data_IF_534952071946
#
_entry.id   IF_534952071946
#
_cell.length_a   1.000
_cell.length_b   1.000
_cell.length_c   1.000
_cell.angle_alpha   90.00
_cell.angle_beta   90.00
_cell.angle_gamma   90.00
#
_symmetry.space_group_name_H-M   'P 1'
#
loop_
_entity.id
_entity.type
_entity.pdbx_description
1 polymer ?
#
# COMPACT_ATOMS: atom_id res chain seq x y z
N UNK A 1 -12.17 5.35 -15.96
CA UNK A 1 -12.37 3.68 -15.33
C UNK A 1 -13.97 3.68 -14.44
N UNK A 2 -14.15 5.03 -13.76
CA UNK A 2 -15.56 5.01 -13.01
C UNK A 2 -15.81 4.27 -12.11
N UNK A 3 -14.69 3.06 -11.64
CA UNK A 3 -14.90 1.74 -10.79
C UNK A 3 -14.51 2.53 -9.37
N UNK A 4 -15.37 1.87 -8.73
CA UNK A 4 -15.36 2.18 -7.10
C UNK A 4 -14.16 1.28 -6.86
N UNK A 5 -13.15 1.69 -5.44
CA UNK A 5 -12.19 0.78 -4.87
C UNK A 5 -13.34 -0.22 -4.03
N UNK A 6 -12.94 -1.65 -4.24
CA UNK A 6 -13.53 -2.52 -4.15
C UNK A 6 -14.60 -3.19 -4.47
N UNK A 7 -15.31 -2.40 -5.61
CA UNK A 7 -16.25 -3.24 -6.40
C UNK A 7 -15.68 -4.24 -7.54
N UNK A 8 -16.70 -5.18 -8.14
CA UNK A 8 -16.21 -6.08 -8.41
C UNK A 8 -15.66 -5.98 -9.93
N UNK A 9 -15.61 -5.00 -10.57
CA UNK A 9 -14.84 -4.35 -11.62
C UNK A 9 -13.35 -3.89 -11.04
N UNK A 10 -13.37 -2.98 -10.00
CA UNK A 10 -12.43 -2.56 -9.38
C UNK A 10 -10.82 -3.94 -9.46
N UNK A 11 -12.25 -5.07 -8.45
CA UNK A 11 -10.73 -5.91 -8.37
C UNK A 11 -10.31 -7.13 -9.59
N UNK A 12 -11.31 -7.26 -10.87
CA UNK A 12 -11.22 -7.54 -11.95
C UNK A 12 -10.03 -6.97 -12.46
N UNK A 13 -9.98 -5.27 -12.75
CA UNK A 13 -9.04 -4.43 -13.19
C UNK A 13 -7.67 -4.42 -12.90
N UNK A 14 -7.91 -4.65 -10.68
CA UNK A 14 -6.69 -4.58 -10.32
C UNK A 14 -5.47 -6.12 -10.62
N UNK A 15 -6.72 -7.34 -10.68
CA UNK A 15 -6.04 -8.60 -10.91
C UNK A 15 -5.34 -8.71 -12.53
N UNK A 16 -6.10 -8.55 -13.41
CA UNK A 16 -5.75 -8.38 -14.70
C UNK A 16 -4.40 -7.09 -14.93
N UNK A 17 -4.12 -5.86 -14.13
CA UNK A 17 -3.27 -5.10 -14.58
C UNK A 17 -1.65 -5.88 -13.49
N UNK A 18 -2.04 -6.29 -12.42
CA UNK A 18 -0.96 -7.49 -11.78
C UNK A 18 -0.50 -8.70 -12.69
N UNK A 19 -1.56 -9.43 -13.72
CA UNK A 19 -1.26 -10.22 -14.36
C UNK A 19 -0.35 -10.37 -15.52
N UNK A 20 -1.04 -8.91 -16.10
CA UNK A 20 -0.26 -8.11 -17.28
C UNK A 20 1.52 -7.95 -16.28
N UNK A 21 1.43 -7.20 -15.55
CA UNK A 21 2.62 -6.89 -14.98
C UNK A 21 3.66 -8.02 -14.49
N UNK A 22 3.03 -9.43 -14.02
CA UNK A 22 3.76 -10.22 -13.93
C UNK A 22 4.16 -11.23 -14.81
N UNK A 23 3.82 -11.45 -16.28
CA UNK A 23 3.29 -12.09 -17.01
C UNK A 23 4.57 -11.62 -18.47
N UNK A 24 4.81 -10.09 -17.99
CA UNK A 24 5.53 -9.18 -18.88
C UNK A 24 6.76 -8.92 -18.00
N UNK A 25 6.87 -8.93 -17.17
CA UNK A 25 7.87 -9.33 -15.61
C UNK A 25 8.69 -10.39 -16.43
N UNK A 26 7.59 -11.92 -16.40
CA UNK A 26 8.65 -12.65 -16.48
C UNK A 26 9.24 -13.32 -18.08
N UNK A 27 8.35 -12.74 -18.47
CA UNK A 27 8.99 -12.58 -20.34
C UNK A 27 10.64 -11.84 -20.02
N UNK A 28 10.53 -10.39 -19.75
CA UNK A 28 12.15 -9.34 -19.77
C UNK A 28 12.30 -10.25 -18.76
N UNK A 29 12.58 -11.11 -17.99
CA UNK A 29 13.55 -11.68 -16.98
C UNK A 29 14.04 -13.05 -17.69
N UNK A 30 13.52 -13.68 -19.01
CA UNK A 30 13.56 -14.34 -19.83
C UNK A 30 14.87 -13.61 -20.47
N UNK A 31 14.37 -12.75 -21.53
CA UNK A 31 15.13 -11.86 -22.39
C UNK A 31 16.51 -11.92 -21.17
N UNK A 32 16.57 -10.92 -20.48
CA UNK A 32 17.58 -10.88 -19.30
C UNK A 32 18.34 -11.63 -19.06
N UNK A 33 17.59 -13.46 -18.87
CA UNK A 33 18.56 -14.36 -18.83
C UNK A 33 19.27 -14.61 -20.05
N UNK A 34 18.86 -14.80 -21.53
CA UNK A 34 19.71 -14.91 -22.62
C UNK A 34 20.77 -13.77 -23.11
N UNK A 35 20.33 -12.56 -22.24
CA UNK A 35 21.65 -11.46 -22.39
C UNK A 35 22.76 -11.50 -20.95
N UNK A 36 22.31 -12.01 -20.24
CA UNK A 36 23.00 -12.23 -19.14
C UNK A 36 23.11 -13.59 -17.89
N UNK A 37 22.44 -14.50 -18.47
CA UNK A 37 22.98 -15.52 -17.64
C UNK A 37 21.65 -15.60 -16.53
N UNK A 38 21.08 -16.65 -16.68
CA UNK A 38 19.91 -17.18 -15.48
C UNK A 38 20.64 -16.44 -13.90
N UNK A 39 19.46 -16.62 -12.98
CA UNK A 39 19.97 -16.12 -11.64
C UNK A 39 20.67 -17.68 -11.21
N UNK A 40 21.73 -18.00 -10.37
CA UNK A 40 22.67 -19.16 -10.57
C UNK A 40 21.98 -20.32 -10.02
N UNK A 41 20.59 -19.88 -8.84
CA UNK A 41 19.72 -21.09 -8.19
C UNK A 41 18.70 -21.36 -9.02
N UNK A 42 19.20 -21.03 -10.38
CA UNK A 42 18.30 -21.90 -12.00
C UNK A 42 19.19 -22.77 -12.21
N UNK A 43 20.24 -23.32 -12.02
CA UNK A 43 20.98 -23.86 -12.59
C UNK A 43 21.53 -25.23 -11.20
N UNK A 44 21.32 -24.50 -10.23
CA UNK A 44 21.64 -25.89 -8.83
C UNK A 44 20.41 -26.88 -8.79
N UNK A 45 21.10 -27.69 -8.32
CA UNK A 45 20.28 -29.40 -8.47
C UNK A 45 19.55 -29.31 -6.78
N UNK A 46 18.51 -29.47 -6.56
CA UNK A 46 17.85 -29.73 -5.84
C UNK A 46 17.66 -31.00 -5.33
N UNK A 47 17.76 -31.87 -4.34
CA UNK A 47 17.35 -33.30 -4.19
C UNK A 47 15.79 -33.11 -3.54
N UNK A 48 15.53 -34.10 -5.18
CA UNK A 48 13.91 -34.51 -4.02
C UNK A 48 13.51 -34.94 -2.67
N UNK A 49 13.05 -34.58 -2.09
CA UNK A 49 12.77 -35.17 -0.77
C UNK A 49 11.56 -35.42 -0.82
N UNK A 50 10.88 -36.63 -0.02
CA UNK A 50 9.49 -36.47 0.21
C UNK A 50 8.59 -35.64 0.82
N UNK A 51 9.22 -34.68 1.45
CA UNK A 51 8.08 -33.56 1.80
C UNK A 51 8.02 -32.98 0.46
N UNK A 52 9.08 -32.38 -0.54
CA UNK A 52 8.87 -32.12 -1.16
C UNK A 52 7.50 -32.68 -2.46
N UNK A 53 7.87 -34.45 -2.41
CA UNK A 53 6.94 -35.09 -3.67
C UNK A 53 5.85 -34.91 -3.13
N UNK A 54 5.59 -34.91 -1.66
CA UNK A 54 3.78 -34.93 -1.18
C UNK A 54 3.84 -33.23 -1.05
N UNK A 55 4.36 -31.98 -1.10
CA UNK A 55 3.53 -31.31 -1.74
C UNK A 55 3.35 -31.15 -2.85
N UNK A 56 4.02 -31.63 -4.13
CA UNK A 56 3.89 -31.84 -6.03
C UNK A 56 3.95 -33.02 -6.11
N UNK A 57 2.55 -33.72 -5.75
CA UNK A 57 2.64 -35.07 -5.98
C UNK A 57 2.27 -35.47 -7.96
N UNK A 58 2.36 -33.93 -8.56
CA UNK A 58 2.75 -34.12 -10.33
C UNK A 58 3.79 -34.56 -10.68
N UNK A 59 5.12 -34.14 -9.91
CA UNK A 59 6.40 -34.29 -10.03
C UNK A 59 6.32 -36.26 -10.40
N UNK A 60 5.83 -37.01 -9.24
CA UNK A 60 5.78 -38.39 -9.68
C UNK A 60 5.31 -38.71 -10.57
N UNK A 61 4.27 -38.03 -11.19
CA UNK A 61 3.28 -38.72 -12.78
C UNK A 61 4.39 -38.46 -13.57
N UNK A 62 5.48 -37.39 -13.81
CA UNK A 62 6.35 -37.40 -14.53
C UNK A 62 7.49 -37.83 -14.36
N UNK A 63 7.47 -39.08 -13.47
CA UNK A 63 8.51 -39.94 -13.32
C UNK A 63 9.95 -39.69 -12.22
N UNK A 64 9.25 -38.64 -11.49
CA UNK A 64 10.56 -37.98 -10.57
C UNK A 64 10.19 -38.97 -9.47
N UNK A 65 11.24 -38.94 -8.76
CA UNK A 65 11.49 -40.05 -7.56
C UNK A 65 12.12 -39.33 -6.37
N UNK A 66 11.78 -39.73 -5.14
CA UNK A 66 12.69 -39.57 -4.30
C UNK A 66 14.31 -39.89 -4.23
N UNK A 67 14.90 -38.89 -4.00
CA UNK A 67 16.39 -38.63 -4.67
C UNK A 67 16.79 -38.10 -5.34
N UNK A 68 16.22 -37.97 -6.55
CA UNK A 68 16.71 -37.45 -8.22
C UNK A 68 17.14 -35.85 -7.36
N UNK A 69 18.06 -35.84 -8.51
CA UNK A 69 18.75 -34.16 -8.56
C UNK A 69 17.75 -33.39 -9.61
N UNK A 70 16.72 -32.44 -9.16
CA UNK A 70 16.02 -31.71 -10.44
C UNK A 70 16.56 -29.96 -10.26
N UNK A 71 16.45 -29.66 -11.60
CA UNK A 71 17.54 -28.11 -11.51
C UNK A 71 16.55 -27.24 -11.00
N UNK A 72 16.73 -25.94 -10.34
CA UNK A 72 15.61 -24.88 -10.00
C UNK A 72 15.16 -24.58 -10.78
N UNK A 73 15.38 -24.37 -11.89
CA UNK A 73 14.61 -23.89 -13.19
C UNK A 73 12.97 -24.55 -13.40
N UNK A 74 13.68 -25.82 -13.38
CA UNK A 74 12.49 -26.99 -13.64
C UNK A 74 11.49 -26.94 -12.68
N UNK A 75 11.92 -27.13 -11.64
CA UNK A 75 11.14 -26.65 -10.31
C UNK A 75 10.48 -25.59 -10.27
N UNK A 76 10.64 -24.57 -10.49
CA UNK A 76 9.94 -23.11 -10.80
C UNK A 76 9.07 -23.57 -12.28
N UNK A 77 9.42 -24.25 -12.93
CA UNK A 77 8.48 -23.43 -14.60
C UNK A 77 7.51 -24.67 -14.44
N UNK A 78 8.03 -26.08 -14.38
CA UNK A 78 7.27 -27.10 -14.10
C UNK A 78 6.38 -27.14 -12.94
N UNK A 79 6.98 -27.00 -11.83
CA UNK A 79 5.91 -27.65 -10.16
C UNK A 79 6.26 -26.36 -9.66
N UNK A 80 6.18 -25.31 -9.83
CA UNK A 80 5.45 -23.77 -8.68
C UNK A 80 4.11 -24.13 -8.88
N UNK A 81 3.29 -23.99 -8.32
CA UNK A 81 1.71 -22.85 -8.19
C UNK A 81 1.63 -21.85 -8.63
N UNK A 82 2.46 -21.04 -8.32
CA UNK A 82 2.44 -19.59 -8.63
C UNK A 82 2.74 -19.92 -10.27
N UNK A 83 3.49 -20.22 -10.81
CA UNK A 83 3.91 -20.41 -11.90
C UNK A 83 2.80 -21.25 -13.61
N UNK A 84 2.27 -22.20 -12.39
CA UNK A 84 1.37 -23.06 -13.34
C UNK A 84 -0.02 -22.19 -13.47
N UNK A 85 -0.12 -20.73 -13.02
CA UNK A 85 -0.96 -20.09 -13.13
C UNK A 85 -0.78 -19.12 -14.93
N UNK A 86 0.44 -19.50 -15.43
CA UNK A 86 1.09 -18.81 -16.26
C UNK A 86 1.13 -19.58 -17.94
N UNK A 87 0.86 -18.76 -19.06
CA UNK A 87 0.85 -20.07 -20.16
C UNK A 87 1.99 -21.18 -20.13
N UNK A 88 1.50 -22.03 -20.19
CA UNK A 88 2.65 -22.88 -20.80
C UNK A 88 3.54 -23.28 -21.44
N UNK A 89 3.88 -22.04 -22.70
CA UNK A 89 4.79 -21.66 -23.41
C UNK A 89 5.90 -20.77 -22.67
N UNK A 90 5.23 -19.92 -21.59
CA UNK A 90 6.20 -18.89 -20.68
C UNK A 90 6.62 -20.15 -19.45
N UNK A 91 5.89 -21.26 -19.08
CA UNK A 91 6.55 -21.69 -18.11
C UNK A 91 8.00 -22.91 -18.49
N UNK A 92 7.53 -23.69 -20.20
CA UNK A 92 8.56 -24.17 -20.20
C UNK A 92 9.54 -23.65 -21.24
N UNK A 93 9.89 -22.62 -21.35
CA UNK A 93 10.84 -21.27 -21.64
C UNK A 93 11.99 -21.16 -20.26
N UNK A 94 10.90 -20.92 -18.89
CA UNK A 94 11.71 -20.89 -18.14
C UNK A 94 12.20 -22.66 -17.62
N UNK A 95 11.47 -23.65 -17.69
CA UNK A 95 12.34 -24.86 -17.11
C UNK A 95 13.69 -25.16 -18.57
N UNK A 96 13.73 -24.58 -19.03
CA UNK A 96 14.89 -24.74 -20.25
C UNK A 96 15.95 -24.12 -20.13
N UNK A 97 15.58 -22.84 -19.91
CA UNK A 97 16.58 -21.38 -20.12
C UNK A 97 17.09 -21.01 -18.53
N UNK A 98 16.04 -21.08 -17.60
CA UNK A 98 16.19 -20.58 -16.26
C UNK A 98 15.72 -18.52 -16.74
N UNK A 99 15.76 -18.32 -15.55
CA UNK A 99 15.75 -17.00 -15.56
C UNK A 99 16.10 -16.01 -14.64
N UNK A 100 16.20 -14.60 -14.97
CA UNK A 100 17.32 -13.64 -14.52
C UNK A 100 17.16 -13.21 -12.86
N UNK A 101 15.91 -13.47 -12.72
CA UNK A 101 15.57 -12.80 -11.00
C UNK A 101 14.37 -14.37 -10.63
N UNK A 102 14.54 -14.62 -9.18
CA UNK A 102 14.05 -15.70 -8.73
C UNK A 102 12.37 -15.20 -8.04
N UNK A 103 12.19 -13.62 -8.04
CA UNK A 103 11.40 -13.03 -8.04
C UNK A 103 10.93 -11.88 -8.55
N UNK A 104 10.09 -11.08 -9.24
CA UNK A 104 9.90 -10.33 -10.42
C UNK A 104 9.66 -8.68 -9.23
N UNK A 105 8.14 -9.13 -8.62
CA UNK A 105 7.65 -8.17 -7.86
C UNK A 105 7.60 -8.12 -6.53
N UNK A 106 7.33 -6.76 -6.06
CA UNK A 106 6.60 -6.69 -4.93
C UNK A 106 6.48 -4.94 -4.50
N UNK A 107 5.08 -4.78 -3.80
CA UNK A 107 4.67 -3.32 -3.60
C UNK A 107 5.17 -3.00 -2.53
N UNK A 108 5.60 -2.06 -2.60
CA UNK A 108 6.72 -1.51 -1.59
C UNK A 108 5.75 0.30 -1.10
N UNK A 109 5.54 0.39 -0.38
CA UNK A 109 5.32 1.90 0.48
C UNK A 109 5.53 3.34 -0.82
N UNK A 110 4.80 3.60 -1.13
CA UNK A 110 5.35 4.78 -1.89
C UNK A 110 5.26 6.56 -1.58
N UNK A 111 5.09 6.27 -0.50
CA UNK A 111 4.41 7.78 0.16
C UNK A 111 5.14 8.77 0.04
N UNK A 112 6.91 9.17 -0.08
CA UNK A 112 7.22 10.48 -0.19
C UNK A 112 7.93 10.24 -1.55
N UNK A 113 7.79 9.35 -2.76
CA UNK A 113 8.25 9.22 -3.91
C UNK A 113 6.62 9.42 -5.32
N UNK A 114 5.12 9.05 -4.26
CA UNK A 114 4.46 9.72 -4.71
C UNK A 114 4.12 11.18 -4.82
N UNK A 115 3.88 11.74 -3.54
CA UNK A 115 3.75 13.25 -3.11
C UNK A 115 4.82 13.93 -4.02
N UNK A 116 6.50 13.72 -4.28
CA UNK A 116 7.64 14.28 -4.66
C UNK A 116 7.14 14.08 -5.90
N UNK A 117 7.43 13.02 -6.92
CA UNK A 117 7.39 12.47 -8.02
C UNK A 117 6.20 12.12 -8.96
N UNK A 118 5.49 11.09 -7.77
CA UNK A 118 4.07 10.60 -8.80
C UNK A 118 2.93 11.95 -8.84
N UNK A 119 3.07 13.38 -8.60
CA UNK A 119 2.30 14.14 -8.68
C UNK A 119 0.82 14.04 -7.05
N UNK A 120 1.36 13.08 -6.25
CA UNK A 120 0.06 12.83 -5.32
C UNK A 120 -0.81 11.57 -5.60
N UNK A 121 -0.32 10.97 -6.69
CA UNK A 121 -0.85 9.59 -7.11
C UNK A 121 -0.87 8.76 -5.82
N UNK A 122 -2.11 8.09 -6.04
CA UNK A 122 -2.59 6.80 -4.55
C UNK A 122 -1.25 6.10 -4.57
N UNK A 123 -0.88 5.84 -3.41
CA UNK A 123 0.39 5.03 -2.83
C UNK A 123 0.73 3.69 -3.38
N UNK A 124 1.11 2.94 -4.03
CA UNK A 124 0.87 1.32 -4.36
C UNK A 124 -0.55 0.95 -4.63
N UNK A 125 -1.22 -0.04 -4.08
CA UNK A 125 -2.73 -0.07 -4.51
C UNK A 125 -3.22 0.50 -3.10
N UNK A 126 -3.06 1.43 -2.42
CA UNK A 126 -3.89 2.26 -1.39
C UNK A 126 -4.72 2.85 -2.17
N UNK A 127 -6.01 3.12 -1.32
CA UNK A 127 -6.94 4.19 -2.43
C UNK A 127 -6.69 5.61 -1.71
N UNK A 128 -6.79 6.44 -2.26
CA UNK A 128 -6.00 8.01 -1.75
C UNK A 128 -6.47 8.38 -0.26
N UNK A 129 -5.57 9.01 1.27
CA UNK A 129 -6.14 8.74 1.62
C UNK A 129 -7.08 9.97 2.32
N UNK A 130 -6.98 11.29 1.57
CA UNK A 130 -7.97 12.52 1.24
C UNK A 130 -7.85 12.77 -0.29
N UNK A 131 -8.94 12.82 -0.49
CA UNK A 131 -8.58 14.17 -2.11
C UNK A 131 -8.04 15.29 -2.04
N UNK A 132 -8.38 16.43 -1.01
CA UNK A 132 -7.82 17.24 -1.04
C UNK A 132 -7.56 17.46 0.94
N UNK A 133 -6.06 17.74 1.40
CA UNK A 133 -5.87 18.28 2.58
C UNK A 133 -4.69 19.24 2.84
N UNK A 134 -4.28 19.34 3.50
CA UNK A 134 -3.26 20.64 3.99
C UNK A 134 -1.84 19.80 4.52
N UNK A 135 -0.60 20.28 4.12
CA UNK A 135 0.42 20.36 4.63
C UNK A 135 1.36 21.50 4.88
N UNK A 136 1.83 21.58 6.45
CA UNK A 136 2.81 22.51 6.74
C UNK A 136 3.96 22.05 6.29
N UNK A 137 4.55 23.17 5.39
CA UNK A 137 5.47 22.95 4.80
C UNK A 137 6.78 24.04 4.95
N UNK A 138 7.64 24.19 5.87
CA UNK A 138 8.68 25.02 5.40
C UNK A 138 9.84 24.89 4.66
N UNK A 139 9.10 26.84 3.97
CA UNK A 139 10.14 27.22 2.73
C UNK A 139 11.19 27.79 3.25
N UNK A 140 12.19 27.76 2.24
CA UNK A 140 13.66 28.36 2.31
C UNK A 140 13.65 29.73 2.46
N UNK A 141 13.94 30.32 3.53
CA UNK A 141 13.84 31.94 4.26
C UNK A 141 12.46 32.48 4.99
N UNK A 142 12.22 31.04 5.48
CA UNK A 142 10.60 31.42 6.24
C UNK A 142 10.75 30.86 7.38
N UNK A 143 10.90 31.26 8.87
CA UNK A 143 10.87 30.56 10.09
C UNK A 143 9.12 29.63 10.38
N UNK A 144 8.91 29.92 9.77
CA UNK A 144 7.30 29.62 10.24
C UNK A 144 6.67 28.72 9.02
N UNK A 145 6.10 27.17 9.75
CA UNK A 145 5.63 26.74 8.48
C UNK A 145 4.37 27.02 7.63
N UNK A 146 4.23 26.79 6.17
CA UNK A 146 3.26 27.54 5.37
C UNK A 146 1.79 26.31 5.43
N UNK A 147 0.81 26.52 5.22
CA UNK A 147 -0.40 25.51 5.01
C UNK A 147 -0.33 25.45 3.75
N UNK A 148 -0.15 24.51 3.21
CA UNK A 148 0.21 24.16 1.41
C UNK A 148 -1.11 23.49 1.00
N UNK A 149 -2.17 23.61 0.23
CA UNK A 149 -3.19 22.71 -0.60
C UNK A 149 -2.63 21.63 -1.15
N UNK A 150 -2.70 20.54 -0.43
CA UNK A 150 -2.55 19.11 -1.54
C UNK A 150 -3.83 18.01 -1.79
N UNK A 151 -3.75 18.36 -3.26
CA UNK A 151 -4.81 17.66 -3.80
C UNK A 151 -4.10 16.11 -4.43
N UNK A 152 -4.88 15.17 -4.10
CA UNK A 152 -4.86 13.89 -4.98
C UNK A 152 -4.97 14.21 -6.57
N UNK A 153 -3.67 13.17 -7.16
CA UNK A 153 -3.57 13.38 -8.71
C UNK A 153 -4.71 13.03 -9.35
N UNK A 154 -5.95 12.38 -8.78
CA UNK A 154 -6.28 11.85 -9.68
C UNK A 154 -8.03 13.04 -9.81
N UNK A 155 -8.04 13.63 -8.03
CA UNK A 155 -8.99 15.00 -8.45
C UNK A 155 -8.16 16.26 -9.10
N UNK A 156 -6.92 16.14 -9.55
CA UNK A 156 -6.75 17.22 -9.71
C UNK A 156 -6.93 17.24 -11.99
N UNK A 157 -6.83 15.47 -11.99
CA UNK A 157 -6.78 14.91 -13.20
C UNK A 157 -8.43 15.47 -13.25
N UNK A 158 -9.43 15.48 -12.21
CA UNK A 158 -10.68 14.82 -12.69
C UNK A 158 -11.18 16.57 -12.88
N UNK A 159 -10.64 17.56 -12.46
CA UNK A 159 -10.54 19.19 -11.98
C UNK A 159 -10.33 19.84 -13.10
N UNK A 160 -9.52 19.50 -14.41
CA UNK A 160 -8.98 19.93 -15.02
C UNK A 160 -9.66 18.79 -16.64
N UNK A 161 -10.25 17.89 -17.02
CA UNK A 161 -10.42 17.57 -17.63
C UNK A 161 -12.03 17.41 -17.61
N UNK A 162 -12.77 17.71 -16.52
CA UNK A 162 -14.18 17.05 -16.64
C UNK A 162 -14.87 18.56 -15.88
N UNK A 163 -14.30 18.68 -14.83
CA UNK A 163 -15.01 19.79 -13.48
C UNK A 163 -14.15 20.60 -13.21
N UNK A 164 -14.03 21.76 -13.22
CA UNK A 164 -12.89 22.82 -12.48
C UNK A 164 -13.41 23.08 -11.53
N UNK A 165 -14.64 23.00 -11.14
CA UNK A 165 -15.70 23.09 -9.69
C UNK A 165 -15.49 22.12 -8.65
N UNK A 166 -14.93 20.65 -9.09
CA UNK A 166 -14.89 19.74 -8.23
C UNK A 166 -14.35 19.44 -6.88
N UNK A 167 -14.52 19.68 -5.49
CA UNK A 167 -14.03 19.13 -4.73
C UNK A 167 -14.83 18.42 -4.12
N UNK A 168 -14.01 18.00 -2.76
CA UNK A 168 -14.44 17.47 -1.72
C UNK A 168 -15.55 17.76 -0.70
N UNK A 169 -16.32 17.22 -0.56
CA UNK A 169 -17.52 17.36 1.00
C UNK A 169 -18.49 18.92 0.20
N UNK A 170 -18.56 19.25 -1.23
CA UNK A 170 -19.33 19.92 -2.07
C UNK A 170 -20.57 19.51 -1.72
N UNK A 171 -21.17 20.43 -1.32
CA UNK A 171 -22.67 20.08 -1.40
C UNK A 171 -23.45 19.73 -2.84
N UNK A 172 -24.74 19.41 -2.99
CA UNK A 172 -25.52 18.82 -4.25
C UNK A 172 -25.58 19.94 -5.04
N UNK A 173 -24.57 19.99 -6.27
CA UNK A 173 -24.78 20.84 -7.31
C UNK A 173 -23.23 20.60 -8.39
N UNK A 174 -23.01 21.70 -8.92
CA UNK A 174 -21.57 21.38 -9.93
C UNK A 174 -20.40 21.01 -9.40
N UNK A 175 -20.12 21.35 -8.13
CA UNK A 175 -19.36 21.01 -7.25
C UNK A 175 -19.51 19.58 -6.98
N UNK A 176 -20.22 18.84 -6.74
CA UNK A 176 -20.48 17.69 -6.32
C UNK A 176 -19.44 16.51 -7.12
N UNK A 177 -18.39 16.16 -6.02
CA UNK A 177 -17.79 14.66 -7.17
C UNK A 177 -18.86 13.58 -7.31
N UNK A 178 -18.17 12.80 -8.03
CA UNK A 178 -19.34 11.33 -8.56
C UNK A 178 -19.29 10.76 -7.31
N UNK A 179 -19.75 9.94 -7.16
CA UNK A 179 -20.08 8.74 -5.83
C UNK A 179 -18.57 7.56 -5.96
N UNK A 180 -18.34 7.50 -7.27
CA UNK A 180 -16.73 6.72 -7.50
C UNK A 180 -15.49 7.22 -6.38
N UNK A 181 -15.39 8.74 -6.25
CA UNK A 181 -14.55 9.21 -5.69
C UNK A 181 -14.70 9.17 -4.38
N UNK A 182 -14.06 7.91 -4.10
CA UNK A 182 -13.72 7.41 -2.46
C UNK A 182 -12.16 7.47 -1.85
N UNK A 183 -12.24 8.11 -0.54
CA UNK A 183 -11.37 8.14 -0.08
C UNK A 183 -11.26 6.75 0.98
N UNK A 184 -10.04 6.53 1.74
CA UNK A 184 -9.60 5.76 2.95
C UNK A 184 -10.89 5.63 4.18
N UNK A 185 -11.35 6.82 4.23
CA UNK A 185 -12.12 7.13 5.51
C UNK A 185 -13.37 6.42 5.40
N UNK A 186 -14.02 6.03 3.97
CA UNK A 186 -15.44 5.71 3.07
C UNK A 186 -15.30 4.11 2.64
N UNK A 187 -13.77 3.53 2.80
CA UNK A 187 -14.25 2.73 2.35
C UNK A 187 -14.08 1.26 3.36
N UNK A 188 -14.91 0.17 3.19
CA UNK A 188 -15.05 -1.39 4.28
C UNK A 188 -13.46 -2.06 4.06
N UNK A 189 -13.27 -2.16 5.79
CA UNK A 189 -11.81 -3.11 5.66
C UNK A 189 -11.78 -4.08 4.69
N UNK A 190 -12.91 -5.41 4.83
CA UNK A 190 -13.09 -6.00 3.84
C UNK A 190 -12.47 -5.60 2.35
N UNK A 191 -12.99 -4.28 1.98
CA UNK A 191 -12.78 -3.70 0.54
C UNK A 191 -11.22 -3.71 0.38
N UNK A 192 -10.66 -3.38 1.33
CA UNK A 192 -9.25 -3.27 1.15
C UNK A 192 -8.24 -4.31 1.17
N UNK A 193 -9.19 -5.56 1.51
CA UNK A 193 -8.61 -7.16 1.77
C UNK A 193 -8.90 -7.39 0.15
N UNK A 194 -9.57 -7.21 -0.20
CA UNK A 194 -10.44 -8.13 -1.49
C UNK A 194 -9.28 -7.45 -2.65
N UNK A 195 -9.15 -5.73 -2.59
CA UNK A 195 -7.76 -5.45 -3.78
C UNK A 195 -6.93 -5.84 -3.19
N UNK A 196 -6.31 -6.10 -2.24
CA UNK A 196 -5.40 -6.86 -1.90
C UNK A 196 -4.82 -8.10 -2.50
N UNK A 197 -6.20 -9.03 -2.09
CA UNK A 197 -6.21 -10.45 -2.68
C UNK A 197 -6.35 -10.77 -3.88
N UNK A 198 -7.07 -9.57 -5.09
CA UNK A 198 -7.16 -9.60 -6.17
C UNK A 198 -5.44 -9.25 -7.07
N UNK A 199 -4.59 -8.37 -6.13
CA UNK A 199 -3.61 -7.90 -6.62
C UNK A 199 -2.13 -9.37 -6.33
N UNK A 200 -2.59 -9.69 -4.84
CA UNK A 200 -1.54 -10.38 -4.26
C UNK A 200 -1.46 -11.98 -4.99
N UNK A 201 -2.30 -12.23 -5.89
CA UNK A 201 -2.42 -13.78 -6.82
C UNK A 201 -0.70 -13.44 -8.14
N UNK A 202 -0.69 -12.46 -7.96
CA UNK A 202 0.81 -12.11 -9.30
C UNK A 202 1.58 -11.63 -8.83
N UNK A 203 1.77 -11.00 -7.49
CA UNK A 203 2.58 -10.24 -6.88
C UNK A 203 3.23 -11.26 -5.80
N UNK A 204 4.36 -11.89 -6.69
CA UNK A 204 5.10 -13.48 -6.44
C UNK A 204 6.59 -13.09 -4.98
N UNK A 205 6.22 -11.71 -4.49
CA UNK A 205 7.16 -10.98 -2.87
C UNK A 205 5.56 -10.97 -1.97
N UNK A 206 5.71 -9.73 -1.63
CA UNK A 206 4.38 -9.03 -0.65
C UNK A 206 3.78 -8.04 -1.17
N UNK A 207 3.17 -7.58 -0.78
CA UNK A 207 2.33 -6.54 -0.60
C UNK A 207 2.21 -5.29 0.55
N UNK A 208 2.61 -4.02 0.53
CA UNK A 208 2.87 -3.53 1.75
C UNK A 208 2.08 -2.72 1.47
N UNK A 209 0.39 -2.87 1.98
CA UNK A 209 -0.64 -1.93 1.76
C UNK A 209 -1.22 -2.51 3.41
N UNK A 210 -1.54 -1.37 3.68
CA UNK A 210 -2.42 -0.81 5.13
C UNK A 210 -4.28 -0.90 4.87
N UNK A 211 -4.70 -2.07 5.57
CA UNK A 211 -6.18 -2.04 5.82
C UNK A 211 -6.34 -0.47 6.96
N UNK A 212 -7.12 0.65 6.38
CA UNK A 212 -7.77 1.20 7.75
C UNK A 212 -8.83 1.21 8.34
N UNK A 213 -8.97 0.92 9.52
CA UNK A 213 -9.86 1.27 10.45
C UNK A 213 -10.72 1.98 11.24
N UNK A 214 -11.91 1.88 11.78
CA UNK A 214 -12.59 2.78 12.33
C UNK A 214 -12.09 2.83 13.93
N UNK A 215 -12.02 4.15 14.45
CA UNK A 215 -11.56 3.95 15.28
C UNK A 215 -12.47 2.89 16.43
N UNK A 216 -13.63 3.39 16.23
CA UNK A 216 -14.76 2.36 17.20
C UNK A 216 -15.31 0.99 16.16
N UNK A 217 -13.92 0.42 15.65
CA UNK A 217 -14.33 -0.53 15.05
C UNK A 217 -14.88 -1.99 15.48
N UNK A 218 -15.65 -2.50 16.03
CA UNK A 218 -15.71 -3.87 17.02
C UNK A 218 -14.52 -4.52 17.24
N UNK A 219 -14.17 -5.51 18.41
CA UNK A 219 -13.27 -6.01 18.56
C UNK A 219 -12.93 -7.35 18.02
N UNK A 220 -14.50 -8.04 17.62
CA UNK A 220 -14.84 -9.47 16.58
C UNK A 220 -14.29 -8.98 15.40
N UNK A 221 -15.01 -7.79 14.74
CA UNK A 221 -14.75 -7.78 13.12
C UNK A 221 -13.35 -7.21 12.85
N UNK A 222 -12.77 -6.83 13.72
CA UNK A 222 -11.12 -6.56 13.79
C UNK A 222 -10.36 -7.59 13.67
N UNK A 223 -10.71 -8.50 14.34
CA UNK A 223 -10.19 -10.19 14.41
C UNK A 223 -10.30 -10.64 12.96
N UNK A 224 -11.74 -10.53 12.89
CA UNK A 224 -11.62 -11.46 11.59
C UNK A 224 -11.31 -10.93 10.44
N UNK A 225 -10.42 -9.74 10.06
CA UNK A 225 -9.52 -9.02 9.29
C UNK A 225 -8.36 -10.10 8.64
N UNK A 226 -7.97 -10.65 9.82
CA UNK A 226 -7.10 -11.36 9.72
C UNK A 226 -7.55 -13.17 9.19
N UNK A 227 -8.53 -13.24 9.75
CA UNK A 227 -8.87 -14.78 9.16
C UNK A 227 -9.19 -14.46 8.15
N UNK A 228 -10.08 -13.89 7.30
CA UNK A 228 -10.72 -13.49 6.24
C UNK A 228 -9.16 -12.85 5.26
N UNK A 229 -8.19 -12.37 5.65
CA UNK A 229 -6.70 -12.19 5.05
C UNK A 229 -6.33 -13.78 4.11
N UNK A 230 -6.15 -14.29 5.68
CA UNK A 230 -5.58 -15.64 5.20
C UNK A 230 -6.77 -16.73 4.40
N UNK A 231 -7.36 -16.31 4.66
CA UNK A 231 -8.72 -17.32 3.45
C UNK A 231 -8.63 -17.06 2.49
N UNK A 232 -8.12 -15.34 2.01
CA UNK A 232 -7.87 -15.05 0.96
C UNK A 232 -6.79 -15.32 0.58
N UNK A 233 -6.05 -16.04 1.20
CA UNK A 233 -4.65 -16.85 0.89
C UNK A 233 -3.42 -14.97 0.72
N UNK A 234 -3.57 -13.87 1.71
CA UNK A 234 -2.55 -13.14 1.51
C UNK A 234 -0.96 -13.26 2.45
N UNK A 235 -0.11 -12.94 1.80
CA UNK A 235 1.14 -13.16 2.58
C UNK A 235 1.18 -12.18 3.63
N UNK A 236 0.74 -11.19 4.31
CA UNK A 236 0.69 -10.32 4.80
C UNK A 236 -1.02 -9.29 5.09
N UNK A 237 -0.78 -9.10 5.96
CA UNK A 237 -2.05 -7.95 6.38
C UNK A 237 -1.69 -7.16 7.67
N UNK A 238 -1.61 -5.62 6.86
CA UNK A 238 -1.20 -4.91 7.90
C UNK A 238 -2.90 -3.56 8.04
N UNK A 239 -3.14 -4.01 9.22
CA UNK A 239 -4.00 -3.10 10.01
C UNK A 239 -3.48 -1.54 10.19
N UNK A 240 -4.54 -0.18 10.22
CA UNK A 240 -3.83 0.67 10.78
C UNK A 240 -5.42 1.26 11.56
N UNK A 241 -5.65 1.34 12.70
CA UNK A 241 -6.29 1.59 13.81
C UNK A 241 -6.01 3.29 14.32
N UNK A 242 -6.67 4.34 14.17
CA UNK A 242 -6.41 5.57 14.70
C UNK A 242 -6.96 5.83 16.29
N UNK A 243 -5.70 6.13 16.90
CA UNK A 243 -5.95 5.58 17.96
C UNK A 243 -5.55 7.31 18.79
N UNK A 244 -6.79 7.92 19.08
CA UNK A 244 -6.32 9.41 19.31
C UNK A 244 -5.90 9.62 20.53
N UNK A 245 -5.66 9.16 21.88
CA UNK A 245 -5.20 8.94 23.08
C UNK A 245 -3.22 8.58 22.21
N UNK A 246 -2.90 8.17 21.80
CA UNK A 246 -1.60 7.55 21.46
C UNK A 246 -0.94 8.08 20.44
N UNK A 247 -1.73 8.67 19.55
CA UNK A 247 -1.64 9.02 18.08
C UNK A 247 -0.59 9.78 18.03
N UNK A 248 0.81 9.15 17.32
CA UNK A 248 1.72 10.68 16.16
C UNK A 248 2.15 9.76 15.07
N UNK A 249 1.11 10.57 14.10
CA UNK A 249 1.51 9.60 12.55
C UNK A 249 1.46 11.07 11.59
N UNK A 250 2.07 10.91 10.99
CA UNK A 250 2.23 11.93 9.83
C UNK A 250 0.91 12.54 9.08
N UNK A 251 0.19 11.43 9.08
CA UNK A 251 -1.47 11.87 8.04
C UNK A 251 -2.43 11.59 9.41
N UNK A 252 -2.81 12.67 9.06
CA UNK A 252 -4.20 13.40 10.21
C UNK A 252 -5.11 14.40 9.06
N UNK A 253 -6.39 14.22 9.32
CA UNK A 253 -7.61 14.79 8.73
C UNK A 253 -7.60 15.69 9.81
N UNK A 254 -9.01 16.81 9.29
CA UNK A 254 -8.74 17.75 10.12
C UNK A 254 -10.30 17.59 11.69
N UNK A 255 -10.52 16.38 11.13
CA UNK A 255 -11.67 15.46 12.09
C UNK A 255 -11.12 15.16 12.74
N UNK A 256 -9.99 14.43 12.76
CA UNK A 256 -8.72 13.54 13.42
C UNK A 256 -8.69 14.19 14.51
N UNK A 257 -7.67 15.87 13.87
CA UNK A 257 -7.67 16.71 15.07
C UNK A 257 -8.54 17.10 15.79
N UNK A 258 -9.94 17.50 15.59
CA UNK A 258 -10.68 17.88 16.48
C UNK A 258 -10.99 16.91 17.71
N UNK A 259 -10.51 15.61 17.16
CA UNK A 259 -10.93 14.38 18.46
C UNK A 259 -10.37 14.26 18.99
N UNK A 260 -8.35 14.55 19.32
CA UNK A 260 -7.53 14.52 19.48
C UNK A 260 -7.04 16.09 20.71
N UNK A 261 -7.06 15.51 22.18
CA UNK A 261 -6.70 16.63 23.15
C UNK A 261 -5.36 16.22 23.46
N UNK A 262 -4.77 17.38 23.35
CA UNK A 262 -2.97 17.16 23.92
C UNK A 262 -2.92 17.52 25.15
N UNK A 263 -2.23 17.77 25.93
CA UNK A 263 -1.65 18.14 27.20
C UNK A 263 -0.63 18.74 26.94
N UNK A 264 -0.71 19.90 27.29
CA UNK A 264 0.91 20.70 27.25
C UNK A 264 1.52 20.99 28.92
N UNK A 265 2.99 20.95 29.23
CA UNK A 265 2.92 20.98 30.79
C UNK A 265 4.05 22.41 30.59
N UNK A 266 2.91 23.56 31.28
CA UNK A 266 4.12 25.01 31.22
C UNK A 266 5.24 24.72 32.01
N UNK A 267 6.06 25.68 32.48
CA UNK A 267 7.03 25.59 33.19
C UNK A 267 7.10 25.82 34.42
N UNK A 268 6.01 26.50 34.61
CA UNK A 268 5.45 26.77 35.50
C UNK A 268 4.76 25.23 36.81
N UNK A 269 4.73 23.99 35.90
CA UNK A 269 3.86 23.08 36.42
C UNK A 269 2.95 22.88 36.19
N UNK A 270 2.25 23.41 36.23
CA UNK A 270 0.93 23.71 35.39
C UNK A 270 0.76 22.88 34.16
N UNK A 271 -0.44 22.40 33.66
CA UNK A 271 -1.33 22.19 32.51
C UNK A 271 -2.57 22.30 31.83
N UNK A 272 -2.30 23.07 30.49
CA UNK A 272 -3.13 23.22 29.41
C UNK A 272 -3.42 22.12 28.77
N UNK A 273 -4.88 21.86 28.44
CA UNK A 273 -5.46 20.91 27.40
C UNK A 273 -5.79 21.88 26.23
N UNK A 274 -5.79 21.29 24.90
CA UNK A 274 -6.41 22.28 23.84
C UNK A 274 -6.66 20.73 23.14
N UNK A 275 -7.53 20.96 21.86
CA UNK A 275 -8.03 19.98 20.81
C UNK A 275 -7.29 20.07 19.72
N UNK A 276 -6.97 19.22 19.17
CA UNK A 276 -5.50 19.55 17.96
C UNK A 276 -5.57 19.88 17.05
N UNK A 277 -6.77 20.51 16.85
CA UNK A 277 -7.28 21.43 15.88
C UNK A 277 -7.26 23.14 16.29
N UNK A 278 -7.21 23.60 17.56
CA UNK A 278 -7.08 24.21 18.35
C UNK A 278 -5.82 25.51 17.67
N UNK A 279 -5.63 26.55 18.16
CA UNK A 279 -4.09 27.97 17.52
C UNK A 279 -3.76 27.81 19.38
N UNK A 280 -2.77 27.31 19.27
CA UNK A 280 -1.49 27.90 20.11
C UNK A 280 -1.09 28.85 19.64
N UNK A 281 -0.51 30.06 20.89
CA UNK A 281 0.44 31.22 20.53
C UNK A 281 2.06 30.17 21.21
N UNK A 282 2.59 29.70 20.74
CA UNK A 282 3.98 29.48 21.60
C UNK A 282 5.52 30.21 20.60
N UNK A 283 6.67 30.56 21.66
CA UNK A 283 7.52 31.38 20.86
C UNK A 283 7.01 32.37 19.49
N UNK A 284 5.98 33.08 20.17
CA UNK A 284 5.47 34.33 19.28
C UNK A 284 5.12 33.58 17.88
N UNK A 285 4.79 32.34 17.60
CA UNK A 285 4.27 31.51 16.09
C UNK A 285 2.68 30.98 17.16
N UNK A 286 2.31 30.76 15.66
CA UNK A 286 0.46 30.28 15.96
C UNK A 286 0.66 28.96 15.43
N UNK A 287 0.44 28.31 16.26
CA UNK A 287 0.50 26.49 15.92
C UNK A 287 -0.46 26.07 16.12
N UNK A 288 -1.21 24.65 15.33
CA UNK A 288 -2.08 24.15 15.98
C UNK A 288 -1.97 22.91 17.05
N UNK A 289 -2.81 23.04 18.20
CA UNK A 289 -2.45 22.15 19.18
C UNK A 289 -1.55 20.93 19.02
N UNK A 290 -1.92 19.61 18.13
CA UNK A 290 -1.18 18.89 17.44
C UNK A 290 0.49 18.95 17.15
N UNK A 291 -0.19 20.05 15.80
CA UNK A 291 1.75 20.38 15.73
C UNK A 291 2.78 20.56 16.39
N UNK A 292 2.30 21.72 17.48
CA UNK A 292 3.32 22.19 18.61
C UNK A 292 3.67 21.03 19.47
N UNK A 293 2.52 20.44 20.01
CA UNK A 293 3.08 19.10 20.71
C UNK A 293 4.21 18.12 19.88
N UNK A 294 3.84 17.77 18.82
CA UNK A 294 4.86 17.07 18.00
C UNK A 294 6.14 17.32 18.05
N UNK A 295 6.34 18.92 17.82
CA UNK A 295 7.30 19.50 17.91
C UNK A 295 8.28 20.08 18.91
N UNK A 296 7.16 19.80 20.15
CA UNK A 296 8.21 19.80 21.34
C UNK A 296 8.75 18.78 22.02
N UNK A 297 7.70 17.61 21.70
CA UNK A 297 8.44 16.39 21.36
C UNK A 297 9.27 15.70 20.86
N UNK A 298 9.51 16.15 19.45
CA UNK A 298 11.04 15.98 18.69
C UNK A 298 11.95 16.93 18.87
N UNK A 299 11.76 17.80 19.98
CA UNK A 299 13.15 18.51 20.34
C UNK A 299 13.06 19.81 19.54
N UNK A 300 12.42 19.97 18.63
CA UNK A 300 12.46 21.57 17.35
C UNK A 300 11.95 22.97 17.90
N UNK A 301 11.65 23.05 19.07
CA UNK A 301 11.81 24.04 20.24
C UNK A 301 12.82 23.71 21.52
N UNK A 302 14.02 24.19 21.50
CA UNK A 302 15.17 24.27 22.22
C UNK A 302 16.50 23.87 22.30
N UNK A 303 16.47 23.79 20.81
CA UNK A 303 18.01 23.59 20.22
C UNK A 303 18.79 24.65 19.05
N UNK A 304 18.38 26.40 19.82
CA UNK A 304 19.53 27.07 19.72
C UNK A 304 19.35 28.63 20.89
#
# INVERSE_FOLDING_TARGET
LKMTYGSPESLEFTEEVTHIMAEEGWNVGLELAEEQGAAPIMEEEFTITPALLAKRPEMAADGIRVGDKVKGRVLLGRYSRYMQQFPEALRERIATKGVRFTHHSSIAPTGTISLSLGNNASNGIEPSFAHHYSRNVIREGKKSKEKVDVFSFELLAYRTLVNDKAMPFAEPGEGRLPDYFVDSSNIPARAHVDIQAAAQKWIDSSISKTINVPTDYPYEDFKDIYFYAYEKGLKGCTTFRFNPEAFQGVLVTEKDLESTTYRFTLEDGSTIEAKGNETIEYDGELHSAANLYDALKEGYYGKF
#
